data_IF_982688422673
#
_entry.id   IF_982688422673
#
_cell.length_a   1.000
_cell.length_b   1.000
_cell.length_c   1.000
_cell.angle_alpha   90.00
_cell.angle_beta   90.00
_cell.angle_gamma   90.00
#
_symmetry.space_group_name_H-M   'P 1'
#
loop_
_entity.id
_entity.type
_entity.pdbx_description
1 polymer ?
#
# COMPACT_ATOMS: atom_id res chain seq x y z
N UNK A 1 -26.66 5.35 5.41
CA UNK A 1 -25.69 3.61 5.17
C UNK A 1 -24.36 3.92 4.62
N UNK A 2 -23.84 3.24 5.44
CA UNK A 2 -22.61 3.09 5.87
C UNK A 2 -21.99 2.49 4.21
N UNK A 3 -20.94 2.73 3.23
CA UNK A 3 -20.72 2.10 1.99
C UNK A 3 -20.15 1.03 2.96
N UNK A 4 -20.81 -0.03 2.32
CA UNK A 4 -19.94 -1.79 2.27
C UNK A 4 -18.37 -1.53 1.89
N UNK A 5 -17.54 -2.47 3.13
CA UNK A 5 -16.61 -2.40 2.58
C UNK A 5 -16.50 -2.53 1.00
N UNK A 6 -15.66 -1.96 0.41
CA UNK A 6 -14.96 -2.00 -0.47
C UNK A 6 -13.34 -2.54 -0.48
N UNK A 7 -13.63 -3.99 -0.77
CA UNK A 7 -12.46 -5.56 -0.78
C UNK A 7 -11.34 -4.95 0.43
N UNK A 8 -11.39 -5.51 1.41
CA UNK A 8 -10.50 -5.04 2.38
C UNK A 8 -9.21 -4.98 1.85
N UNK A 9 -8.45 -5.99 0.92
CA UNK A 9 -7.30 -6.49 0.67
C UNK A 9 -7.08 -5.40 -0.74
N UNK A 10 -7.94 -4.56 -1.53
CA UNK A 10 -7.90 -3.53 -2.24
C UNK A 10 -7.70 -2.32 -1.55
N UNK A 11 -8.60 -1.88 -0.27
CA UNK A 11 -8.12 -0.39 0.84
C UNK A 11 -6.68 -0.43 1.08
N UNK A 12 -5.89 -2.17 1.00
CA UNK A 12 -4.89 -2.08 1.97
C UNK A 12 -3.74 -1.76 0.80
N UNK A 13 -3.83 -2.58 -0.34
CA UNK A 13 -3.25 -2.00 -1.55
C UNK A 13 -2.99 -0.59 -1.81
N UNK A 14 -4.00 -0.31 -1.81
CA UNK A 14 -4.42 1.81 -2.38
C UNK A 14 -3.74 2.36 -1.27
N UNK A 15 -3.78 2.01 -0.01
CA UNK A 15 -3.22 2.56 1.27
C UNK A 15 -1.53 2.35 0.64
N UNK A 16 -1.41 1.03 0.57
CA UNK A 16 -0.08 0.91 0.18
C UNK A 16 0.87 1.84 -0.34
N UNK A 17 0.38 1.48 -1.71
CA UNK A 17 0.82 2.28 -3.07
C UNK A 17 0.65 3.77 -3.16
N UNK A 18 -0.30 4.38 -2.43
CA UNK A 18 -0.59 5.85 -1.95
C UNK A 18 0.49 6.11 -0.80
N UNK A 19 0.68 5.60 0.11
CA UNK A 19 1.48 5.80 1.02
C UNK A 19 3.21 6.09 0.50
N UNK A 20 3.49 5.35 -0.47
CA UNK A 20 5.28 5.47 -1.29
C UNK A 20 4.43 6.90 -2.07
N UNK A 21 3.54 7.00 -2.57
CA UNK A 21 3.27 8.05 -3.66
C UNK A 21 3.29 9.35 -2.55
N UNK A 22 1.75 9.76 -2.30
CA UNK A 22 1.73 10.84 -1.89
C UNK A 22 0.90 10.63 -0.13
N UNK A 23 1.56 10.51 1.01
CA UNK A 23 0.83 10.09 2.16
C UNK A 23 -0.24 11.15 2.90
N UNK A 24 -0.31 11.77 2.41
CA UNK A 24 -1.59 12.62 2.60
C UNK A 24 -2.83 11.76 1.79
N UNK A 25 -2.85 11.06 0.73
CA UNK A 25 -3.92 10.66 -0.06
C UNK A 25 -3.87 9.00 0.43
N UNK A 26 -4.00 8.47 1.59
CA UNK A 26 -4.21 7.56 1.95
C UNK A 26 -6.01 7.71 2.56
N UNK A 27 -6.24 6.54 2.08
CA UNK A 27 -7.39 6.68 2.68
C UNK A 27 -8.14 6.87 4.49
N UNK A 28 -7.03 6.78 5.26
CA UNK A 28 -7.15 7.11 6.54
C UNK A 28 -6.56 8.11 6.52
N UNK A 29 -5.77 8.85 5.80
CA UNK A 29 -5.18 10.24 6.28
C UNK A 29 -6.94 11.45 5.44
N UNK A 30 -7.22 10.66 4.85
CA UNK A 30 -8.44 11.87 4.33
C UNK A 30 -8.92 12.87 5.32
N UNK A 31 -9.44 12.81 6.67
CA UNK A 31 -9.60 13.61 7.49
C UNK A 31 -8.76 14.56 7.65
N UNK A 32 -7.42 14.05 8.35
CA UNK A 32 -6.47 15.26 8.52
C UNK A 32 -6.01 16.01 7.46
N UNK A 33 -5.70 15.15 6.05
CA UNK A 33 -5.85 15.90 4.17
C UNK A 33 -7.12 17.36 4.21
N UNK A 34 -8.23 16.56 4.59
CA UNK A 34 -8.82 17.75 4.30
C UNK A 34 -9.07 19.05 5.61
N UNK A 35 -8.51 18.80 6.64
CA UNK A 35 -8.32 19.93 7.76
C UNK A 35 -7.03 20.54 7.06
N UNK A 36 -6.08 20.04 6.52
CA UNK A 36 -5.00 20.90 6.12
C UNK A 36 -5.10 21.83 4.97
N UNK A 37 -5.74 21.04 4.05
CA UNK A 37 -6.48 21.83 2.77
C UNK A 37 -6.77 23.26 3.14
N UNK A 38 -8.10 22.78 4.27
CA UNK A 38 -8.79 23.73 4.89
C UNK A 38 -8.09 25.23 5.75
N UNK A 39 -7.51 24.62 5.56
CA UNK A 39 -6.46 25.67 6.95
C UNK A 39 -5.31 26.45 6.04
N UNK A 40 -5.03 25.99 4.48
CA UNK A 40 -4.27 26.54 3.82
C UNK A 40 -4.91 28.01 3.20
N UNK A 41 -3.97 28.74 2.48
CA UNK A 41 -4.71 30.55 1.96
C UNK A 41 -4.67 29.74 0.13
N UNK A 42 -6.02 30.20 -0.98
CA UNK A 42 -6.58 29.72 -1.77
C UNK A 42 -5.14 29.09 -2.99
N UNK A 43 -4.18 30.19 -2.26
CA UNK A 43 -2.98 29.95 -3.71
C UNK A 43 -2.24 28.95 -3.26
N UNK A 44 -1.68 28.41 -1.76
CA UNK A 44 -1.30 27.21 -1.58
C UNK A 44 -2.05 25.96 -1.59
N UNK A 45 -3.48 26.29 -1.17
CA UNK A 45 -4.28 25.10 -1.25
C UNK A 45 -4.66 24.10 -3.35
N UNK A 46 -4.47 25.91 -4.12
CA UNK A 46 -4.54 25.51 -5.33
C UNK A 46 -2.96 24.49 -5.65
N UNK A 47 -1.98 24.88 -5.03
CA UNK A 47 -0.62 24.31 -5.73
C UNK A 47 -1.17 22.66 -5.41
N UNK A 48 -1.31 22.47 -3.73
CA UNK A 48 -1.46 21.54 -2.92
C UNK A 48 -2.09 20.35 -4.08
N UNK A 49 -3.19 20.92 -4.62
CA UNK A 49 -4.35 20.07 -5.44
C UNK A 49 -3.50 19.87 -6.60
N UNK A 50 -3.02 20.87 -6.99
CA UNK A 50 -2.06 20.03 -8.68
C UNK A 50 -1.18 19.33 -7.94
N UNK A 51 -0.07 19.02 -7.13
CA UNK A 51 0.33 17.97 -6.73
C UNK A 51 0.11 16.68 -6.07
N UNK A 52 -1.42 16.38 -5.49
CA UNK A 52 -2.65 15.60 -5.67
C UNK A 52 -3.02 15.31 -6.75
N UNK A 53 -3.34 15.82 -8.21
CA UNK A 53 -3.49 15.50 -9.66
C UNK A 53 -2.11 14.73 -9.94
N UNK A 54 -1.23 15.21 -9.53
CA UNK A 54 -0.01 14.60 -10.51
C UNK A 54 0.14 13.11 -9.31
N UNK A 55 -0.02 12.86 -8.16
CA UNK A 55 0.04 11.79 -7.47
C UNK A 55 -0.83 11.04 -8.26
N UNK A 56 -2.21 11.35 -7.76
CA UNK A 56 -3.31 10.23 -8.53
C UNK A 56 -2.29 9.73 -10.15
N UNK A 57 -2.55 10.71 -10.88
CA UNK A 57 -1.99 10.49 -12.10
C UNK A 57 -0.61 9.14 -11.99
N UNK A 58 0.33 9.17 -11.20
CA UNK A 58 1.16 8.37 -10.67
C UNK A 58 0.58 6.92 -10.22
N UNK A 59 -0.17 7.47 -9.38
CA UNK A 59 -1.21 6.05 -9.00
C UNK A 59 -1.56 5.28 -10.03
N UNK A 60 -2.59 5.85 -10.86
CA UNK A 60 -3.11 5.07 -12.05
C UNK A 60 -1.90 4.25 -12.85
N UNK A 61 -0.67 5.02 -13.12
CA UNK A 61 0.64 4.62 -14.12
C UNK A 61 1.03 3.56 -13.05
N UNK A 62 1.12 3.36 -12.09
CA UNK A 62 1.74 2.20 -11.26
C UNK A 62 1.01 1.57 -10.68
N UNK A 63 0.06 1.02 -10.74
CA UNK A 63 -1.52 0.30 -9.62
C UNK A 63 -1.63 -0.94 -10.85
N UNK A 64 -1.33 -0.68 -11.96
CA UNK A 64 -1.62 -2.69 -12.73
C UNK A 64 -0.14 -3.26 -11.99
N UNK A 65 1.07 -2.67 -12.02
CA UNK A 65 2.20 -3.34 -11.81
C UNK A 65 1.97 -3.67 -10.53
N UNK A 66 1.86 -2.63 -9.52
CA UNK A 66 2.21 -3.10 -8.40
C UNK A 66 0.83 -3.94 -7.60
N UNK A 67 -0.39 -4.80 -8.18
CA UNK A 67 -1.23 -4.99 -8.19
C UNK A 67 -0.59 -6.92 -8.03
N UNK A 68 -0.46 -6.75 -9.22
CA UNK A 68 0.45 -7.98 -9.82
C UNK A 68 1.86 -8.47 -9.11
N UNK A 69 2.33 -7.66 -8.96
CA UNK A 69 3.84 -8.00 -8.10
C UNK A 69 3.01 -8.56 -6.65
N UNK A 70 2.36 -7.73 -5.90
CA UNK A 70 1.62 -8.22 -4.94
C UNK A 70 0.95 -9.62 -5.05
N UNK A 71 0.59 -9.72 -6.14
CA UNK A 71 -0.19 -10.88 -6.25
C UNK A 71 1.22 -12.39 -6.13
N UNK A 72 1.91 -11.88 -6.76
CA UNK A 72 2.93 -13.00 -7.16
C UNK A 72 3.40 -13.26 -5.68
N UNK A 73 4.02 -12.12 -4.87
CA UNK A 73 4.37 -12.25 -3.59
C UNK A 73 3.10 -12.92 -3.00
N UNK A 74 2.27 -12.68 -2.44
CA UNK A 74 1.60 -13.78 -1.77
C UNK A 74 1.46 -15.33 -2.04
N UNK A 75 1.39 -15.31 -3.81
CA UNK A 75 1.27 -16.63 -3.78
C UNK A 75 3.06 -17.35 -3.72
N UNK A 76 3.86 -16.77 -3.34
CA UNK A 76 5.67 -16.82 -3.18
C UNK A 76 5.34 -17.25 -1.74
N UNK A 77 4.74 -16.42 -1.35
CA UNK A 77 4.30 -16.82 0.33
C UNK A 77 3.82 -18.01 0.98
N UNK A 78 2.31 -18.06 0.00
CA UNK A 78 1.94 -19.14 0.17
C UNK A 78 1.91 -20.71 -0.25
N UNK A 79 3.45 -20.70 -1.34
CA UNK A 79 4.01 -21.86 -1.51
C UNK A 79 5.16 -21.82 -0.54
N UNK A 80 5.71 -21.16 0.27
CA UNK A 80 6.38 -20.81 1.37
C UNK A 80 5.89 -21.93 2.36
N UNK A 81 4.69 -21.43 2.89
CA UNK A 81 3.96 -21.67 4.02
C UNK A 81 3.63 -23.64 3.69
N UNK A 82 3.11 -23.98 2.10
CA UNK A 82 2.56 -25.23 1.92
C UNK A 82 4.22 -25.82 2.17
N UNK A 83 5.00 -25.87 1.74
CA UNK A 83 6.36 -26.16 1.87
C UNK A 83 6.85 -26.64 3.29
N UNK A 84 6.70 -25.72 4.36
CA UNK A 84 6.93 -26.01 6.19
C UNK A 84 6.21 -26.84 6.04
N UNK A 85 4.74 -26.80 5.98
CA UNK A 85 3.76 -27.52 6.39
C UNK A 85 4.07 -29.30 5.80
N UNK A 86 4.33 -29.11 4.82
CA UNK A 86 5.00 -30.70 4.54
C UNK A 86 6.68 -31.00 4.92
N UNK A 87 7.35 -30.03 5.43
CA UNK A 87 8.61 -30.24 5.77
C UNK A 87 9.08 -29.51 6.99
N UNK A 88 8.76 -30.04 7.77
CA UNK A 88 9.27 -29.84 9.49
C UNK A 88 10.67 -29.74 9.89
N UNK A 89 11.22 -28.74 8.45
CA UNK A 89 13.09 -29.35 8.27
C UNK A 89 13.02 -27.36 8.53
N UNK A 90 14.42 -27.14 9.25
CA UNK A 90 14.71 -26.02 9.83
C UNK A 90 15.45 -25.13 8.68
N UNK A 91 15.68 -25.58 7.39
CA UNK A 91 16.22 -24.92 6.71
C UNK A 91 14.99 -23.87 6.10
N UNK A 92 13.54 -23.94 6.07
CA UNK A 92 12.77 -23.77 5.84
C UNK A 92 12.47 -22.18 6.17
N UNK A 93 13.25 -22.38 7.60
CA UNK A 93 12.75 -21.47 8.69
C UNK A 93 13.40 -20.07 7.82
N UNK A 94 15.03 -20.51 7.80
CA UNK A 94 15.95 -19.45 7.27
C UNK A 94 15.63 -18.47 6.47
N UNK A 95 14.60 -19.26 5.24
CA UNK A 95 14.66 -18.52 4.35
C UNK A 95 13.15 -17.40 4.28
N UNK A 96 12.60 -18.15 5.39
CA UNK A 96 11.28 -17.01 5.56
C UNK A 96 11.62 -15.91 6.41
N UNK A 97 12.69 -15.90 7.14
CA UNK A 97 13.77 -15.00 8.03
C UNK A 97 14.13 -13.88 7.19
N UNK A 98 14.77 -14.19 6.34
CA UNK A 98 15.62 -13.68 4.64
C UNK A 98 14.32 -12.81 3.74
N UNK A 99 13.17 -13.69 3.84
CA UNK A 99 12.24 -12.90 3.04
C UNK A 99 11.17 -11.97 3.66
N UNK A 100 11.11 -12.13 5.25
CA UNK A 100 10.68 -11.18 5.91
C UNK A 100 11.26 -10.17 6.14
N UNK A 101 12.56 -10.21 6.53
CA UNK A 101 14.02 -8.97 6.81
C UNK A 101 13.72 -8.21 5.87
N UNK A 102 13.49 -8.98 4.53
CA UNK A 102 13.51 -8.08 3.46
C UNK A 102 12.26 -7.41 2.62
N UNK A 103 11.27 -7.32 3.42
CA UNK A 103 9.84 -6.51 3.51
C UNK A 103 10.87 -4.68 4.12
N UNK A 104 10.47 -3.95 3.69
CA UNK A 104 10.64 -2.56 4.05
C UNK A 104 9.46 -2.49 5.29
N UNK A 105 10.58 -2.37 6.39
CA UNK A 105 9.60 -1.75 7.53
C UNK A 105 9.48 -0.27 7.35
N UNK A 106 7.86 -0.65 7.23
CA UNK A 106 7.00 1.11 7.75
C UNK A 106 8.06 1.64 8.77
N UNK A 107 8.97 2.47 8.04
CA UNK A 107 9.07 3.73 9.23
C UNK A 107 8.57 5.03 8.85
#
# INVERSE_FOLDING_TARGET
MQPTIANPVARSLYNALMGEIEPDLRLDATGATAAKLAAMSPEERRIQVARYEEAYATFHQRWPKFVEESKERVKLIMKMFRSFKEHEDDRATDILEQSLNSFPSAS
#
